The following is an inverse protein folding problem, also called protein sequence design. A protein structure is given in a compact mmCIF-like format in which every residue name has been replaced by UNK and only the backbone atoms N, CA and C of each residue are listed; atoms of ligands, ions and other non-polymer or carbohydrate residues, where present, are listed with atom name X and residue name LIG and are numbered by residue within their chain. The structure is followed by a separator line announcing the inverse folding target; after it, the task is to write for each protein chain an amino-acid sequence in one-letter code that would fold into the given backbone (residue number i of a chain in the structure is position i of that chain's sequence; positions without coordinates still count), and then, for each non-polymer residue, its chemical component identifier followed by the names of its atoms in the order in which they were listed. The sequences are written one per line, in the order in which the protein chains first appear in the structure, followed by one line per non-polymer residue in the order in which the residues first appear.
data_IF_906105436984
#
_entry.id   IF_906105436984
#
_cell.length_a   1.000
_cell.length_b   1.000
_cell.length_c   1.000
_cell.angle_alpha   90.00
_cell.angle_beta   90.00
_cell.angle_gamma   90.00
#
_symmetry.space_group_name_H-M   'P 1'
#
loop_
_entity.id
_entity.type
_entity.pdbx_description
1 polymer ?
#
# COMPACT_ATOMS: atom_id res chain seq x y z
N UNK A 1 9.63 24.99 -1.69
CA UNK A 1 10.80 24.96 -1.12
C UNK A 1 10.28 26.29 -0.35
N UNK A 2 11.13 26.78 1.12
CA UNK A 2 11.10 27.47 2.19
C UNK A 2 12.51 27.96 2.35
N UNK A 3 13.08 29.25 2.70
CA UNK A 3 14.42 29.69 2.54
C UNK A 3 14.14 30.08 3.62
N UNK A 4 15.38 30.19 4.47
CA UNK A 4 15.28 30.80 6.02
C UNK A 4 16.89 31.26 6.18
N UNK A 5 16.90 32.25 6.87
CA UNK A 5 18.71 32.62 7.46
C UNK A 5 18.94 32.01 8.83
N UNK A 6 19.70 31.19 8.85
CA UNK A 6 20.32 30.58 10.38
C UNK A 6 21.52 30.87 10.94
N UNK A 7 20.99 31.44 11.91
CA UNK A 7 22.06 32.99 12.50
C UNK A 7 23.45 32.09 13.31
N UNK A 8 22.84 30.94 13.70
CA UNK A 8 23.89 29.60 14.19
C UNK A 8 24.86 29.06 13.52
N UNK A 9 24.77 29.26 12.04
CA UNK A 9 25.14 28.61 10.80
C UNK A 9 25.90 29.47 9.83
N UNK A 10 25.73 30.70 10.23
CA UNK A 10 25.58 32.12 9.47
C UNK A 10 25.52 31.07 7.42
N UNK A 11 24.28 30.97 7.41
CA UNK A 11 24.12 30.36 6.25
C UNK A 11 22.64 30.50 6.04
N UNK A 12 22.08 30.72 4.50
CA UNK A 12 21.45 30.49 3.95
C UNK A 12 20.73 28.93 4.15
N UNK A 13 19.71 28.67 4.35
CA UNK A 13 19.08 27.05 4.67
C UNK A 13 17.84 27.32 3.73
N UNK A 14 17.78 26.19 2.60
CA UNK A 14 15.91 25.77 2.20
C UNK A 14 15.86 24.45 2.37
N UNK A 15 15.03 24.70 2.73
CA UNK A 15 14.36 23.12 2.55
C UNK A 15 13.32 22.93 1.95
N UNK A 16 12.66 21.72 1.79
CA UNK A 16 11.29 21.22 1.21
C UNK A 16 10.27 20.42 2.15
N UNK A 17 9.53 21.83 1.55
CA UNK A 17 7.91 21.56 2.84
C UNK A 17 7.68 20.38 2.63
N UNK A 18 6.98 19.59 1.63
CA UNK A 18 6.64 18.23 1.13
C UNK A 18 7.70 16.97 1.96
N UNK A 19 9.02 17.43 1.70
CA UNK A 19 9.68 16.45 2.18
C UNK A 19 9.63 16.07 3.76
N UNK A 20 9.49 16.77 4.87
CA UNK A 20 9.29 17.14 6.06
C UNK A 20 8.61 15.66 6.90
N UNK A 21 7.67 15.13 6.06
CA UNK A 21 7.56 14.00 6.53
C UNK A 21 8.59 12.69 6.46
N UNK A 22 9.31 12.82 5.29
CA UNK A 22 10.77 12.08 5.65
C UNK A 22 11.58 12.29 6.24
N UNK A 23 11.71 13.41 7.25
CA UNK A 23 12.58 14.13 8.20
C UNK A 23 13.00 15.77 7.28
N UNK A 24 13.78 16.39 8.31
CA UNK A 24 13.82 17.71 7.57
C UNK A 24 15.05 17.46 6.22
N UNK A 25 14.35 17.54 5.36
CA UNK A 25 15.50 17.26 4.00
C UNK A 25 15.99 19.01 3.45
N UNK A 26 17.11 19.71 3.45
CA UNK A 26 17.20 20.80 3.56
C UNK A 26 18.86 20.88 2.71
N UNK A 27 19.45 22.03 2.12
CA UNK A 27 20.34 22.52 1.50
C UNK A 27 21.56 22.08 2.18
N UNK A 28 22.15 22.09 3.07
CA UNK A 28 23.22 21.72 4.11
C UNK A 28 23.47 19.91 4.63
N UNK A 29 22.32 19.26 4.01
CA UNK A 29 21.89 18.14 4.87
C UNK A 29 22.70 17.14 3.46
N UNK A 30 23.63 16.58 3.80
CA UNK A 30 24.57 15.19 2.51
C UNK A 30 23.33 14.69 2.24
N UNK A 31 22.95 13.89 0.81
CA UNK A 31 22.51 12.81 0.94
C UNK A 31 23.64 11.74 0.36
N UNK A 32 23.29 10.70 0.70
CA UNK A 32 24.28 9.09 0.68
C UNK A 32 23.15 8.51 -0.19
N UNK A 33 23.83 8.11 -1.20
CA UNK A 33 23.13 6.61 -1.93
C UNK A 33 23.49 5.45 -1.75
N UNK A 34 22.98 4.70 -0.81
CA UNK A 34 24.01 3.50 -0.86
C UNK A 34 23.30 2.47 -1.86
N UNK A 35 24.03 1.49 -2.12
CA UNK A 35 23.72 0.94 -3.57
C UNK A 35 23.43 -0.66 -2.66
N UNK A 36 22.23 -1.39 -3.41
CA UNK A 36 21.80 -2.41 -2.36
C UNK A 36 22.18 -3.46 -3.24
N UNK A 37 22.01 -4.82 -2.46
CA UNK A 37 22.62 -5.97 -3.24
C UNK A 37 20.97 -7.11 -3.06
N UNK A 38 21.29 -7.21 -4.29
CA UNK A 38 19.71 -8.45 -3.94
C UNK A 38 20.54 -9.58 -3.09
N UNK A 39 19.54 -10.49 -2.36
CA UNK A 39 19.73 -11.65 -1.65
C UNK A 39 18.46 -12.58 -1.73
N UNK A 40 18.65 -13.32 -2.03
CA UNK A 40 17.89 -14.30 -2.65
C UNK A 40 17.69 -15.41 -1.15
N UNK A 41 16.31 -15.34 -1.05
CA UNK A 41 15.64 -16.11 0.85
C UNK A 41 14.76 -17.15 -0.20
N UNK A 42 14.68 -17.95 1.04
CA UNK A 42 13.46 -19.08 0.85
C UNK A 42 12.17 -18.70 0.88
N UNK A 43 12.15 -17.85 1.68
CA UNK A 43 11.06 -16.97 2.08
C UNK A 43 9.62 -17.63 2.00
N UNK A 44 9.95 -18.81 2.78
CA UNK A 44 8.68 -19.86 3.30
C UNK A 44 7.60 -19.13 4.21
N UNK A 45 5.91 -19.35 3.80
CA UNK A 45 5.41 -18.64 4.36
C UNK A 45 4.26 -19.86 5.14
N UNK A 46 3.54 -19.50 5.95
CA UNK A 46 2.21 -20.48 6.58
C UNK A 46 1.34 -19.64 6.13
N UNK A 47 0.33 -20.53 5.89
CA UNK A 47 -0.77 -19.97 5.55
C UNK A 47 -1.91 -20.74 6.38
N UNK A 48 -2.91 -20.59 7.46
CA UNK A 48 -3.80 -21.30 8.38
C UNK A 48 -4.70 -21.89 7.59
N UNK A 49 -4.84 -21.48 6.37
CA UNK A 49 -6.25 -21.76 5.08
C UNK A 49 -6.19 -22.02 3.66
N UNK A 50 -6.64 -22.53 3.05
CA UNK A 50 -6.13 -23.01 2.01
C UNK A 50 -7.13 -22.04 0.79
N UNK A 51 -6.47 -21.10 -0.46
CA UNK A 51 -6.86 -20.00 -0.93
C UNK A 51 -8.03 -20.79 -1.93
N UNK A 52 -9.24 -19.81 -1.87
CA UNK A 52 -10.31 -20.67 -2.46
C UNK A 52 -9.69 -20.67 -4.65
N UNK A 53 -10.37 -21.44 -5.14
CA UNK A 53 -10.00 -21.25 -6.82
C UNK A 53 -10.25 -19.93 -7.36
N UNK A 54 -10.52 -18.81 -7.20
CA UNK A 54 -10.72 -17.50 -7.45
C UNK A 54 -8.92 -17.04 -6.90
N UNK A 55 -9.08 -17.00 -5.32
CA UNK A 55 -7.72 -16.21 -4.75
C UNK A 55 -6.81 -17.07 -5.56
N UNK A 56 -6.45 -18.48 -5.61
CA UNK A 56 -5.45 -19.31 -6.28
C UNK A 56 -5.24 -19.01 -7.59
N UNK A 57 -6.11 -19.02 -8.55
CA UNK A 57 -6.04 -18.25 -9.75
C UNK A 57 -5.24 -16.92 -9.87
N UNK A 58 -5.46 -16.28 -8.99
CA UNK A 58 -5.14 -14.34 -8.86
C UNK A 58 -3.54 -14.55 -8.35
N UNK A 59 -3.45 -15.44 -7.39
CA UNK A 59 -1.73 -15.55 -6.77
C UNK A 59 -1.40 -16.02 -7.78
N UNK A 60 -2.01 -16.69 -8.37
CA UNK A 60 -0.84 -17.43 -9.50
C UNK A 60 -0.57 -16.79 -10.54
N UNK A 61 -1.49 -15.75 -11.04
CA UNK A 61 -1.15 -14.20 -12.24
C UNK A 61 -0.30 -13.83 -11.52
N UNK A 62 -0.61 -13.02 -10.35
CA UNK A 62 0.83 -12.50 -10.15
C UNK A 62 1.87 -12.70 -9.81
N UNK A 63 2.25 -14.08 -9.40
CA UNK A 63 3.56 -15.25 -10.00
C UNK A 63 3.43 -14.69 -11.60
N UNK A 64 3.18 -14.85 -12.40
CA UNK A 64 3.16 -14.66 -13.36
C UNK A 64 3.61 -13.34 -13.86
N UNK A 65 3.40 -12.63 -13.68
CA UNK A 65 3.40 -11.34 -13.91
C UNK A 65 4.83 -10.49 -13.44
N UNK A 66 5.04 -11.36 -12.10
CA UNK A 66 6.70 -11.15 -11.52
C UNK A 66 7.50 -11.71 -12.30
N UNK A 67 7.27 -12.55 -12.79
CA UNK A 67 8.51 -13.49 -13.23
C UNK A 67 8.41 -13.18 -14.71
N UNK A 68 7.30 -12.06 -14.99
CA UNK A 68 7.50 -11.86 -16.64
C UNK A 68 7.88 -10.31 -16.63
N UNK A 69 8.17 -9.48 -15.40
CA UNK A 69 8.47 -8.15 -14.95
C UNK A 69 7.31 -6.99 -15.42
N UNK A 70 6.08 -7.86 -15.24
CA UNK A 70 4.76 -7.28 -15.92
C UNK A 70 4.18 -6.44 -14.75
N UNK A 71 3.25 -5.27 -14.99
CA UNK A 71 2.38 -4.84 -14.44
C UNK A 71 1.04 -5.65 -14.42
N UNK A 72 0.83 -5.57 -13.29
CA UNK A 72 -0.88 -6.31 -13.09
C UNK A 72 -2.38 -5.52 -12.37
N UNK A 73 -3.35 -5.64 -12.44
CA UNK A 73 -3.90 -4.95 -11.49
C UNK A 73 -4.79 -5.95 -10.69
N UNK A 74 -4.94 -6.01 -9.90
CA UNK A 74 -5.79 -6.48 -9.07
C UNK A 74 -7.28 -5.67 -8.42
N UNK A 75 -8.11 -6.10 -9.14
CA UNK A 75 -9.31 -5.36 -8.95
C UNK A 75 -10.79 -6.90 -7.81
N UNK A 76 -10.38 -6.40 -6.49
CA UNK A 76 -10.56 -6.97 -5.63
C UNK A 76 -11.69 -6.43 -4.77
N UNK A 77 -13.05 -7.13 -4.35
CA UNK A 77 -13.65 -6.24 -3.65
C UNK A 77 -12.92 -6.25 -1.76
N UNK A 78 -13.41 -5.57 -1.00
CA UNK A 78 -12.98 -5.37 0.58
C UNK A 78 -13.54 -6.67 0.80
N UNK A 79 -12.53 -7.34 1.83
CA UNK A 79 -12.56 -8.89 2.22
C UNK A 79 -12.60 -9.60 0.94
N UNK A 80 -11.83 -9.79 0.11
CA UNK A 80 -11.60 -10.46 -0.55
C UNK A 80 -9.91 -11.44 -0.83
N UNK A 81 -9.46 -11.08 0.55
CA UNK A 81 -8.33 -11.81 0.81
C UNK A 81 -7.28 -11.19 0.09
N UNK A 82 -7.05 -10.03 -0.24
CA UNK A 82 -5.84 -9.22 -0.97
C UNK A 82 -4.66 -9.54 -0.80
N UNK A 83 -4.39 -9.39 0.84
CA UNK A 83 -3.03 -10.04 1.53
C UNK A 83 -2.45 -10.93 1.04
N UNK A 84 -3.33 -12.18 1.41
CA UNK A 84 -3.05 -13.84 1.47
C UNK A 84 -2.76 -14.14 -0.14
N UNK A 85 -3.70 -13.23 -1.32
CA UNK A 85 -3.02 -13.23 -2.53
C UNK A 85 -1.75 -13.31 -3.08
N UNK A 86 -1.17 -12.31 -2.15
CA UNK A 86 0.27 -11.94 -2.45
C UNK A 86 1.64 -12.87 -2.19
N UNK A 87 1.18 -13.60 -1.32
CA UNK A 87 1.79 -14.76 -0.52
C UNK A 87 3.23 -15.57 -1.29
N UNK A 88 1.82 -15.81 -2.29
CA UNK A 88 3.00 -16.75 -3.05
C UNK A 88 3.71 -16.16 -3.89
N UNK A 89 3.51 -14.38 -4.57
CA UNK A 89 4.21 -14.09 -5.12
C UNK A 89 5.17 -13.23 -4.68
N UNK A 90 5.21 -13.47 -3.18
CA UNK A 90 6.03 -12.49 -2.37
C UNK A 90 7.32 -13.17 -2.14
N UNK A 91 6.57 -14.84 -1.91
CA UNK A 91 7.80 -16.09 -1.95
C UNK A 91 8.75 -16.33 -3.35
N UNK A 92 8.26 -16.22 -4.15
CA UNK A 92 8.96 -16.23 -5.74
C UNK A 92 9.80 -15.53 -5.94
N UNK A 93 9.22 -14.08 -5.88
CA UNK A 93 10.02 -12.47 -5.65
C UNK A 93 11.11 -12.67 -4.48
N UNK A 94 10.89 -12.88 -3.44
CA UNK A 94 12.62 -13.17 -2.75
C UNK A 94 13.32 -14.39 -3.19
N UNK A 95 12.34 -15.52 -3.52
CA UNK A 95 13.92 -16.50 -4.50
C UNK A 95 14.23 -15.83 -5.13
N UNK A 96 13.94 -15.30 -6.38
CA UNK A 96 14.54 -14.33 -7.38
C UNK A 96 15.70 -13.13 -6.82
N UNK A 97 15.75 -13.20 -5.84
CA UNK A 97 16.40 -12.24 -5.05
C UNK A 97 16.12 -10.71 -5.07
N UNK A 98 14.67 -10.74 -5.50
CA UNK A 98 14.28 -9.35 -6.07
C UNK A 98 14.05 -8.21 -4.37
N UNK A 99 14.53 -7.17 -4.40
CA UNK A 99 13.78 -6.28 -3.24
C UNK A 99 12.59 -5.68 -3.52
N UNK A 100 12.00 -6.31 -2.72
CA UNK A 100 10.56 -6.17 -3.02
C UNK A 100 9.61 -5.09 -1.60
N UNK A 101 8.89 -4.16 -2.37
CA UNK A 101 8.13 -3.46 -1.18
C UNK A 101 6.58 -3.80 -1.56
N UNK A 102 6.00 -3.53 -0.13
CA UNK A 102 4.20 -3.58 0.03
C UNK A 102 4.09 -2.18 0.21
N UNK A 103 3.47 -1.05 -0.19
CA UNK A 103 2.45 0.25 0.18
C UNK A 103 1.24 0.48 -0.29
N UNK A 104 1.38 1.55 0.85
CA UNK A 104 0.01 2.05 0.80
C UNK A 104 -0.19 3.41 1.21
N UNK A 105 -1.15 3.83 0.86
CA UNK A 105 -1.25 5.69 1.66
C UNK A 105 -1.50 5.75 2.56
N UNK A 106 -1.87 5.09 3.22
CA UNK A 106 -2.47 4.88 4.73
C UNK A 106 -1.54 4.05 5.99
N UNK A 107 -1.48 4.61 6.88
CA UNK A 107 -0.44 4.41 7.71
C UNK A 107 -1.27 2.92 8.76
N UNK A 108 -2.41 3.12 9.13
CA UNK A 108 -3.15 1.66 9.76
C UNK A 108 -3.22 0.90 8.91
N UNK A 109 -3.54 0.69 7.25
CA UNK A 109 -3.28 -0.29 6.72
C UNK A 109 -2.05 -0.84 6.68
N UNK A 110 -0.75 0.04 6.53
CA UNK A 110 0.45 -0.85 6.26
C UNK A 110 1.08 -1.27 8.09
N UNK A 111 0.05 -0.63 9.04
CA UNK A 111 0.51 -1.40 10.40
C UNK A 111 -0.29 -2.88 10.26
N UNK A 112 -1.52 -2.90 9.92
CA UNK A 112 -1.99 -4.28 9.39
C UNK A 112 -1.67 -4.79 8.61
N UNK A 113 -1.07 -4.47 7.49
CA UNK A 113 -0.56 -5.98 6.43
C UNK A 113 1.18 -5.98 6.97
N UNK A 114 1.58 -5.47 7.83
CA UNK A 114 2.91 -5.44 8.70
C UNK A 114 3.18 -6.81 9.82
N UNK A 115 1.53 -6.91 10.42
CA UNK A 115 1.29 -8.01 11.18
C UNK A 115 1.63 -9.37 10.72
N UNK A 116 0.25 -8.77 9.54
CA UNK A 116 0.00 -10.50 8.86
C UNK A 116 1.24 -10.99 8.27
N UNK A 117 1.88 -10.39 7.47
CA UNK A 117 3.33 -10.42 6.97
C UNK A 117 4.19 -11.32 7.49
N UNK A 118 4.56 -10.20 8.68
CA UNK A 118 5.43 -11.16 10.07
C UNK A 118 4.90 -12.35 10.22
N UNK A 119 4.18 -12.84 10.58
CA UNK A 119 3.00 -13.74 10.60
C UNK A 119 3.41 -14.72 10.26
N UNK A 120 3.27 -14.73 8.99
CA UNK A 120 3.44 -15.31 7.88
C UNK A 120 4.75 -15.61 7.25
N UNK A 121 5.58 -14.97 7.39
CA UNK A 121 6.88 -15.12 6.74
C UNK A 121 8.10 -14.78 7.84
N UNK A 122 7.95 -15.41 8.87
CA UNK A 122 8.71 -15.87 10.16
C UNK A 122 10.28 -15.37 10.01
N UNK A 123 11.01 -16.37 8.77
CA UNK A 123 12.44 -16.11 8.75
C UNK A 123 12.72 -14.73 7.90
N UNK A 124 11.66 -13.59 7.33
CA UNK A 124 12.37 -12.52 6.14
C UNK A 124 12.73 -11.17 7.03
N UNK A 125 13.21 -10.57 7.04
CA UNK A 125 13.63 -9.01 7.98
C UNK A 125 12.88 -8.42 7.43
N UNK A 126 12.21 -8.09 7.65
CA UNK A 126 11.09 -6.72 6.86
C UNK A 126 11.11 -5.53 7.58
N UNK A 127 11.70 -4.23 6.91
CA UNK A 127 11.14 -3.14 7.47
C UNK A 127 10.45 -2.52 6.89
N UNK A 128 9.48 -1.75 8.45
CA UNK A 128 8.06 -1.35 8.51
C UNK A 128 8.27 0.72 8.25
N UNK A 129 7.98 0.84 7.28
CA UNK A 129 8.72 2.45 7.24
C UNK A 129 7.44 3.18 7.41
N UNK A 130 7.19 4.27 8.21
CA UNK A 130 5.87 5.39 8.06
C UNK A 130 6.93 6.21 8.95
N UNK A 131 5.50 7.68 9.38
CA UNK A 131 6.42 8.88 9.62
C UNK A 131 7.57 8.62 11.16
N UNK A 132 7.16 7.98 11.42
CA UNK A 132 7.75 7.51 13.08
C UNK A 132 8.51 6.54 13.54
N UNK A 133 8.65 5.82 12.26
CA UNK A 133 9.42 4.51 12.13
C UNK A 133 11.08 4.56 11.50
N UNK A 134 12.13 3.93 11.80
CA UNK A 134 13.05 4.24 11.70
C UNK A 134 13.61 2.45 10.58
N UNK A 135 14.46 2.60 9.58
CA UNK A 135 15.08 1.34 8.80
C UNK A 135 15.94 0.73 10.01
N UNK A 136 15.78 -0.61 9.91
CA UNK A 136 16.50 -1.81 10.49
C UNK A 136 17.11 -2.78 9.86
N UNK A 137 17.21 -2.37 9.00
CA UNK A 137 17.44 -3.99 7.96
C UNK A 137 17.99 -2.92 6.46
N UNK A 138 17.87 -4.11 5.86
CA UNK A 138 18.82 -3.28 4.20
C UNK A 138 17.62 -3.07 3.16
N UNK A 139 16.54 -3.03 3.50
CA UNK A 139 15.49 -2.83 2.63
C UNK A 139 15.31 -3.55 1.68
N UNK A 140 15.67 -4.95 1.85
CA UNK A 140 15.28 -5.96 0.86
C UNK A 140 13.98 -6.40 0.56
N UNK A 141 13.41 -6.20 1.81
CA UNK A 141 11.68 -6.34 2.05
C UNK A 141 11.10 -5.53 3.05
N UNK A 142 10.01 -4.19 2.29
CA UNK A 142 9.64 -3.47 2.79
C UNK A 142 8.36 -3.10 3.04
N UNK A 143 7.64 -2.96 3.91
CA UNK A 143 6.23 -2.76 4.40
C UNK A 143 6.49 -1.29 4.64
N UNK A 144 5.85 -0.36 3.54
CA UNK A 144 5.93 1.26 3.58
C UNK A 144 4.93 2.19 3.32
N UNK A 145 4.71 3.34 4.10
CA UNK A 145 3.47 4.32 2.88
C UNK A 145 4.43 5.07 1.97
N UNK A 146 3.71 4.81 0.61
CA UNK A 146 4.23 5.68 -0.69
C UNK A 146 5.20 6.83 -0.07
N UNK A 147 4.92 7.62 0.66
CA UNK A 147 5.80 8.83 0.99
C UNK A 147 7.32 8.40 1.28
N UNK A 148 7.61 7.07 2.20
CA UNK A 148 8.58 6.36 2.22
C UNK A 148 9.22 5.90 1.48
N UNK A 149 8.66 5.79 -0.23
CA UNK A 149 9.39 5.38 -1.63
C UNK A 149 10.15 6.59 -1.67
N UNK A 150 10.12 7.93 -1.75
CA UNK A 150 11.03 8.78 -1.72
C UNK A 150 12.66 8.36 -1.04
N UNK A 151 12.65 7.65 -0.27
CA UNK A 151 14.00 7.07 0.10
C UNK A 151 14.62 6.07 -0.65
N UNK A 152 14.07 5.94 -1.66
CA UNK A 152 14.47 4.89 -2.44
C UNK A 152 14.71 4.94 -3.92
N UNK A 153 15.85 5.00 -4.56
CA UNK A 153 15.98 5.14 -6.03
C UNK A 153 16.66 3.84 -6.40
N UNK A 154 15.52 3.28 -7.88
CA UNK A 154 16.05 2.11 -8.43
C UNK A 154 16.03 1.32 -7.73
N UNK A 155 15.34 0.63 -6.43
CA UNK A 155 15.76 -0.33 -5.47
C UNK A 155 14.97 -1.54 -5.56
N UNK A 156 13.60 -1.30 -5.87
CA UNK A 156 12.89 -2.30 -5.78
C UNK A 156 12.48 -2.97 -7.30
N UNK A 157 12.67 -4.62 -7.35
CA UNK A 157 12.60 -5.43 -8.33
C UNK A 157 10.57 -5.06 -8.56
N UNK A 158 9.97 -5.74 -7.58
CA UNK A 158 8.43 -5.54 -7.01
C UNK A 158 8.45 -5.06 -6.53
N UNK A 159 6.52 -4.29 -6.60
CA UNK A 159 6.33 -3.35 -6.01
C UNK A 159 4.54 -3.64 -5.67
N UNK A 160 4.38 -4.18 -4.69
CA UNK A 160 2.96 -4.60 -4.30
C UNK A 160 2.27 -3.45 -4.14
N UNK A 161 1.49 -2.43 -4.38
CA UNK A 161 0.65 -0.69 -4.45
C UNK A 161 -0.72 -1.07 -3.99
N UNK A 162 -1.10 -1.40 -2.49
CA UNK A 162 -2.63 -1.31 -2.19
C UNK A 162 -3.67 -0.28 -1.93
N UNK A 163 -4.64 0.13 -2.19
CA UNK A 163 -5.32 1.02 -2.17
C UNK A 163 -4.70 2.16 -3.05
N UNK A 164 -4.91 1.75 -4.40
CA UNK A 164 -4.37 2.47 -5.23
C UNK A 164 -5.13 3.79 -5.78
N UNK A 165 -6.77 3.77 -4.69
CA UNK A 165 -7.70 4.90 -5.23
C UNK A 165 -7.72 5.55 -4.13
N UNK A 166 -7.05 5.63 -2.65
CA UNK A 166 -7.31 5.66 -2.14
C UNK A 166 -6.48 7.32 -1.65
N UNK A 167 -6.89 8.56 -1.25
CA UNK A 167 -5.96 9.65 -1.00
C UNK A 167 -4.43 9.23 0.21
N UNK A 168 -3.58 10.27 -0.38
CA UNK A 168 -3.64 10.71 -1.38
C UNK A 168 -3.02 10.60 -2.79
N UNK A 169 -2.90 8.72 -2.92
CA UNK A 169 -2.12 8.80 -4.19
C UNK A 169 -3.06 9.20 -5.01
N UNK A 170 -4.74 8.79 -5.27
CA UNK A 170 -5.13 8.87 -6.31
C UNK A 170 -5.00 10.49 -7.03
N UNK A 171 -4.51 11.50 -6.10
CA UNK A 171 -4.76 12.86 -6.51
C UNK A 171 -3.52 13.23 -6.19
N UNK A 172 -2.15 12.55 -5.79
CA UNK A 172 -0.80 13.21 -6.31
C UNK A 172 0.27 12.67 -7.17
N UNK A 173 0.21 13.44 -8.39
CA UNK A 173 1.73 12.64 -9.36
C UNK A 173 2.38 12.63 -8.43
N UNK A 174 3.25 13.17 -7.77
CA UNK A 174 4.14 13.01 -6.95
C UNK A 174 4.49 11.42 -6.31
N UNK A 175 3.64 11.57 -5.75
CA UNK A 175 3.69 9.91 -5.16
C UNK A 175 3.56 8.62 -6.00
N UNK A 176 2.83 8.77 -7.51
CA UNK A 176 3.00 7.61 -8.40
C UNK A 176 4.27 8.15 -9.24
N UNK A 177 5.11 9.02 -8.83
CA UNK A 177 6.55 9.05 -9.37
C UNK A 177 7.62 8.73 -8.46
N UNK A 178 7.34 8.65 -7.30
CA UNK A 178 7.85 7.96 -5.89
C UNK A 178 7.76 6.57 -5.98
N UNK A 179 6.42 6.16 -6.69
CA UNK A 179 6.83 4.31 -6.92
C UNK A 179 7.82 4.41 -8.05
N UNK A 180 7.51 4.93 -9.55
CA UNK A 180 8.02 4.65 -10.52
C UNK A 180 9.79 5.00 -10.07
N UNK A 181 10.35 6.36 -9.45
CA UNK A 181 12.06 6.68 -8.91
C UNK A 181 12.12 5.43 -7.96
N UNK A 182 11.46 4.81 -6.93
CA UNK A 182 11.81 3.77 -6.45
C UNK A 182 11.91 2.26 -7.07
N UNK A 183 11.45 1.99 -8.54
CA UNK A 183 11.34 0.50 -8.97
C UNK A 183 12.82 0.65 -10.01
N UNK A 184 13.36 -0.28 -9.66
CA UNK A 184 14.17 -0.56 -11.15
C UNK A 184 13.62 -0.49 -12.59
N UNK A 185 14.74 -0.86 -13.70
CA UNK A 185 14.13 -0.30 -15.09
C UNK A 185 13.46 -1.80 -15.16
N UNK A 186 13.73 -2.84 -14.39
CA UNK A 186 12.94 -4.13 -14.82
C UNK A 186 12.23 -4.52 -13.87
N UNK A 187 10.88 -4.07 -13.43
CA UNK A 187 10.24 -4.33 -12.03
C UNK A 187 8.61 -4.85 -12.65
N UNK A 188 7.88 -5.36 -11.64
CA UNK A 188 6.33 -5.71 -11.79
C UNK A 188 6.10 -4.07 -10.43
N UNK A 189 5.16 -3.91 -11.16
CA UNK A 189 3.80 -3.26 -10.21
C UNK A 189 2.72 -4.02 -10.06
N UNK A 190 2.38 -4.60 -8.85
CA UNK A 190 0.88 -5.60 -8.28
C UNK A 190 -0.19 -4.24 -7.61
N UNK A 191 -0.60 -3.68 -8.77
CA UNK A 191 -1.79 -2.81 -8.24
C UNK A 191 -2.83 -3.20 -7.41
N UNK A 192 -3.50 -2.89 -6.20
CA UNK A 192 -4.60 -3.52 -5.94
C UNK A 192 -5.35 -2.73 -5.35
N UNK A 193 -7.36 -2.84 -5.34
CA UNK A 193 -8.28 -1.47 -5.15
C UNK A 193 -8.96 -2.61 -5.16
N UNK A 194 -10.31 -2.23 -4.42
CA UNK A 194 -11.56 -2.54 -4.75
C UNK A 194 -12.62 -1.38 -5.24
N UNK A 195 -11.77 0.07 -5.57
CA UNK A 195 -12.68 0.55 -6.56
C UNK A 195 -11.76 1.37 -7.40
N UNK A 196 -11.42 0.50 -8.43
CA UNK A 196 -10.27 1.70 -9.01
C UNK A 196 -10.90 2.55 -9.98
N UNK A 197 -10.20 3.60 -10.21
CA UNK A 197 -10.61 4.91 -11.08
C UNK A 197 -10.50 4.70 -12.49
N UNK A 198 -11.51 5.34 -12.96
CA UNK A 198 -11.84 4.78 -14.52
C UNK A 198 -10.85 5.06 -15.28
N UNK A 199 -10.11 6.23 -14.74
CA UNK A 199 -8.76 6.79 -16.10
C UNK A 199 -7.46 5.75 -15.95
N UNK A 200 -7.58 5.18 -14.35
CA UNK A 200 -6.50 3.82 -13.75
C UNK A 200 -6.67 2.84 -14.79
N UNK A 201 -8.29 2.26 -14.38
CA UNK A 201 -8.47 1.08 -15.53
C UNK A 201 -8.07 1.43 -17.23
N UNK A 202 -8.09 2.56 -17.79
CA UNK A 202 -7.74 2.04 -18.72
C UNK A 202 -6.07 2.37 -19.34
N UNK A 203 -5.39 2.20 -17.95
CA UNK A 203 -4.30 2.14 -18.29
C UNK A 203 -3.11 0.88 -18.47
N UNK A 204 -4.47 -0.13 -18.29
CA UNK A 204 -4.44 -1.26 -18.08
C UNK A 204 -5.07 -2.34 -19.05
N UNK A 205 -4.23 -3.31 -20.31
CA UNK A 205 -4.95 -4.07 -20.81
C UNK A 205 -6.11 -5.05 -20.22
N UNK A 206 -7.04 -5.45 -20.72
CA UNK A 206 -8.08 -7.13 -20.19
C UNK A 206 -7.59 -7.81 -19.64
N UNK A 207 -6.43 -8.36 -20.20
CA UNK A 207 -5.49 -9.58 -19.58
C UNK A 207 -4.46 -9.03 -18.32
N UNK A 208 -4.33 -7.76 -18.44
CA UNK A 208 -3.69 -7.21 -16.82
C UNK A 208 -4.53 -6.66 -15.73
N UNK A 209 -5.86 -7.40 -16.25
CA UNK A 209 -6.94 -6.79 -15.12
C UNK A 209 -7.57 -8.06 -14.21
N UNK A 210 -6.58 -8.40 -12.78
CA UNK A 210 -7.95 -9.68 -12.19
C UNK A 210 -9.11 -9.05 -11.41
N UNK A 211 -10.70 -9.69 -11.77
CA UNK A 211 -11.50 -9.38 -11.20
C UNK A 211 -12.20 -10.04 -10.26
N UNK A 212 -11.80 -10.07 -8.97
CA UNK A 212 -12.37 -10.58 -7.93
C UNK A 212 -13.52 -9.97 -7.24
N UNK A 213 -15.04 -10.28 -7.39
CA UNK A 213 -15.92 -9.48 -7.27
C UNK A 213 -16.74 -10.18 -6.17
N UNK A 214 -16.39 -11.19 -5.42
CA UNK A 214 -16.94 -12.05 -4.11
C UNK A 214 -15.77 -11.86 -3.06
N UNK A 215 -16.16 -11.40 -1.50
CA UNK A 215 -15.61 -11.94 -0.46
C UNK A 215 -15.04 -13.33 -0.25
N UNK A 216 -14.41 -13.72 -0.16
CA UNK A 216 -13.38 -15.03 0.89
C UNK A 216 -14.77 -15.90 1.08
N UNK A 217 -15.58 -15.06 1.78
CA UNK A 217 -16.41 -16.39 2.99
C UNK A 217 -17.84 -15.95 2.77
N UNK A 218 -17.51 -15.61 1.24
CA UNK A 218 -18.99 -15.63 0.23
C UNK A 218 -20.36 -14.35 1.36
N UNK A 219 -20.37 -13.70 1.85
CA UNK A 219 -21.22 -13.01 2.77
C UNK A 219 -21.44 -11.89 1.71
N UNK A 220 -22.69 -11.73 1.40
CA UNK A 220 -23.04 -10.19 0.41
C UNK A 220 -22.76 -8.78 1.03
N UNK A 221 -21.97 -8.17 -0.07
CA UNK A 221 -22.00 -6.42 0.74
C UNK A 221 -23.22 -6.31 1.47
N UNK A 222 -22.47 -5.35 2.32
CA UNK A 222 -23.72 -4.58 3.04
C UNK A 222 -24.53 -3.52 2.13
N UNK A 223 -25.97 -3.59 1.70
CA UNK A 223 -26.60 -2.63 0.66
C UNK A 223 -26.78 -1.32 1.93
N UNK A 224 -26.02 -0.27 1.77
CA UNK A 224 -26.84 0.91 2.64
C UNK A 224 -28.00 1.29 2.27
N UNK A 225 -28.95 1.69 2.77
CA UNK A 225 -30.02 2.32 3.00
C UNK A 225 -30.07 3.62 3.09
N UNK A 226 -30.11 4.54 1.98
CA UNK A 226 -29.93 5.75 1.83
C UNK A 226 -31.28 6.68 2.26
N UNK A 227 -31.75 7.40 3.58
CA UNK A 227 -32.75 8.27 4.15
C UNK A 227 -32.35 9.30 3.51
N UNK A 228 -32.88 10.21 2.98
CA UNK A 228 -32.82 11.66 3.02
C UNK A 228 -33.33 12.55 4.16
N UNK A 229 -32.58 13.38 4.45
CA UNK A 229 -32.99 14.06 5.91
C UNK A 229 -32.23 15.54 5.42
N UNK A 230 -33.36 16.45 5.69
CA UNK A 230 -33.19 18.08 5.97
C UNK A 230 -33.11 18.47 7.12
N UNK A 231 -31.91 19.04 7.26
CA UNK A 231 -31.92 19.25 8.84
C UNK A 231 -31.58 20.45 9.51
N UNK A 232 -33.06 21.01 8.53
CA UNK A 232 -33.39 22.48 9.55
C UNK A 232 -33.90 22.63 10.48
N UNK A 233 -34.04 21.52 11.51
CA UNK A 233 -35.33 22.04 12.76
C UNK A 233 -34.23 20.62 13.93
N UNK A 234 -34.45 21.19 14.79
CA UNK A 234 -33.76 20.26 15.99
C UNK A 234 -34.68 19.50 16.24
N UNK A 235 -35.66 18.79 15.65
CA UNK A 235 -36.75 18.05 15.83
C UNK A 235 -35.99 16.97 15.00
N UNK A 236 -35.33 17.10 13.92
CA UNK A 236 -34.67 15.95 13.24
C UNK A 236 -33.60 15.79 13.52
N UNK A 237 -32.76 16.65 14.42
CA UNK A 237 -31.46 16.27 15.01
C UNK A 237 -31.57 15.16 16.19
N UNK A 238 -32.70 15.55 16.94
CA UNK A 238 -32.86 14.34 17.96
C UNK A 238 -33.10 13.20 17.16
N UNK A 239 -34.20 12.98 16.10
CA UNK A 239 -34.40 11.71 15.07
C UNK A 239 -32.96 11.09 15.06
N UNK A 240 -32.23 11.60 14.37
CA UNK A 240 -30.87 11.00 14.10
C UNK A 240 -30.10 10.73 15.05
N UNK A 241 -29.95 11.40 16.21
CA UNK A 241 -29.11 10.98 17.75
C UNK A 241 -29.90 9.63 17.82
N UNK A 242 -31.52 9.69 17.80
CA UNK A 242 -31.85 8.51 18.13
C UNK A 242 -31.68 6.71 17.42
N UNK A 243 -31.68 7.57 16.11
CA UNK A 243 -31.00 6.24 14.99
C UNK A 243 -29.82 5.29 15.35
N UNK A 244 -29.18 6.52 15.81
CA UNK A 244 -27.39 6.37 15.72
C UNK A 244 -27.30 5.65 17.79
N UNK A 245 -28.21 6.19 18.44
CA UNK A 245 -28.48 5.50 19.46
C UNK A 245 -28.68 4.01 19.73
N UNK A 246 -29.58 3.73 18.58
CA UNK A 246 -30.77 2.75 18.25
C UNK A 246 -29.52 1.27 17.88
N UNK A 247 -28.60 2.38 17.01
CA UNK A 247 -27.67 1.17 15.66
C UNK A 247 -26.38 1.01 16.69
N UNK A 248 -25.88 1.91 17.74
CA UNK A 248 -24.85 1.45 18.95
C UNK A 248 -25.54 0.45 19.84
N UNK A 249 -27.13 0.39 20.37
CA UNK A 249 -27.07 -1.19 20.98
C UNK A 249 -27.51 -1.60 20.31
N UNK A 250 -27.49 -1.64 19.07
CA UNK A 250 -27.52 -2.83 18.51
C UNK A 250 -26.61 -3.74 17.84
N UNK A 251 -25.14 -3.39 18.35
CA UNK A 251 -23.57 -3.74 17.98
C UNK A 251 -22.97 -3.63 16.77
N UNK A 252 -24.21 -2.72 15.55
CA UNK A 252 -24.18 -2.92 14.59
C UNK A 252 -22.95 -1.67 13.39
N UNK A 253 -22.19 -1.23 14.84
CA UNK A 253 -21.05 -0.69 14.02
C UNK A 253 -20.28 -1.21 14.52
N UNK A 254 -19.17 -2.39 13.34
CA UNK A 254 -18.09 -3.24 13.02
C UNK A 254 -17.54 -2.13 12.35
#
# INVERSE_FOLDING_TARGET
FVTYNSTILDKTITYCRRCIQLGRMDSITDICLVKSFQKATKANYQLPFELSKQQQYASETIVQAIKNNNDLLLYAVTGAGKTEMMFEGIRIARQMGHNIAIVSPRVDVIIEISHRIKDAFIDEHIDVLHQSSRQQYNGHFVIATIHQLLRFKQHFDTVFVDEVDAFPLSMDPQLSNAIQLASKSNHSHIFMTATPPRHFLKQFPPEKIIKLPARFHRSPLPIPKFKYFKLKSTRKQNLLLNIFRYQINQQRFT
#
